data_IF_498135143887
#
_entry.id   IF_498135143887
#
_cell.length_a   1.000
_cell.length_b   1.000
_cell.length_c   1.000
_cell.angle_alpha   90.00
_cell.angle_beta   90.00
_cell.angle_gamma   90.00
#
_symmetry.space_group_name_H-M   'P 1'
#
loop_
_entity.id
_entity.type
_entity.pdbx_description
1 polymer ?
#
# COMPACT_ATOMS: atom_id res chain seq x y z
N UNK A 1 -8.08 0.66 42.80
CA UNK A 1 -7.78 0.96 41.64
C UNK A 1 -7.67 2.52 41.49
N UNK A 2 -7.54 3.22 42.42
CA UNK A 2 -6.61 4.63 42.23
C UNK A 2 -5.13 4.63 42.44
N UNK A 3 -3.97 3.44 43.23
CA UNK A 3 -2.76 3.71 43.15
C UNK A 3 -2.07 3.13 41.76
N UNK A 4 -2.52 2.46 40.69
CA UNK A 4 -1.93 1.81 39.33
C UNK A 4 -1.63 2.60 38.38
N UNK A 5 -2.52 3.56 38.34
CA UNK A 5 -2.53 4.78 37.32
C UNK A 5 -1.42 6.44 38.12
N UNK A 6 -1.46 5.99 39.00
CA UNK A 6 -0.42 7.29 39.82
C UNK A 6 0.86 6.19 39.85
N UNK A 7 1.03 5.32 40.05
CA UNK A 7 2.33 4.40 39.58
C UNK A 7 3.08 4.41 38.36
N UNK A 8 2.15 4.49 37.12
CA UNK A 8 2.41 4.60 35.98
C UNK A 8 2.61 5.81 35.52
N UNK A 9 1.91 6.91 35.76
CA UNK A 9 2.39 8.22 35.62
C UNK A 9 3.93 8.53 36.44
N UNK A 10 4.18 7.98 37.55
CA UNK A 10 5.04 7.68 38.05
C UNK A 10 6.49 7.45 37.58
N UNK A 11 6.26 6.28 37.13
CA UNK A 11 7.18 5.56 36.13
C UNK A 11 7.50 6.80 34.56
N UNK A 12 6.91 7.20 34.20
CA UNK A 12 6.72 7.62 32.91
C UNK A 12 7.47 9.39 33.11
N UNK A 13 6.56 9.82 34.34
CA UNK A 13 7.29 11.41 34.79
C UNK A 13 9.22 11.03 35.64
N UNK A 14 9.53 10.08 35.79
CA UNK A 14 10.79 9.67 36.16
C UNK A 14 11.97 9.25 35.03
N UNK A 15 11.12 8.61 34.02
CA UNK A 15 11.60 8.98 33.04
C UNK A 15 12.02 10.19 31.56
N UNK A 16 10.80 10.68 31.83
CA UNK A 16 10.35 12.54 31.49
C UNK A 16 11.74 13.20 31.94
N UNK A 17 11.40 13.18 33.18
CA UNK A 17 12.54 14.13 34.30
C UNK A 17 13.98 13.89 33.78
N UNK A 18 14.11 12.74 32.97
CA UNK A 18 15.89 12.15 32.97
C UNK A 18 15.93 12.38 31.23
N UNK A 19 15.40 12.30 30.15
CA UNK A 19 15.00 12.93 29.06
C UNK A 19 13.94 12.72 28.29
N UNK A 20 13.08 14.06 27.65
CA UNK A 20 12.29 13.84 26.73
C UNK A 20 12.33 13.11 25.45
N UNK A 21 13.30 12.32 25.16
CA UNK A 21 13.73 11.35 24.07
C UNK A 21 13.49 9.76 24.86
N UNK A 22 13.07 9.79 25.97
CA UNK A 22 12.93 8.15 26.57
C UNK A 22 11.64 7.77 26.35
N UNK A 23 10.76 9.03 26.81
CA UNK A 23 9.19 9.25 26.86
C UNK A 23 8.86 8.60 25.05
N UNK A 24 10.02 9.32 24.24
CA UNK A 24 9.43 9.10 22.60
C UNK A 24 10.42 7.62 22.51
N UNK A 25 11.06 7.00 23.36
CA UNK A 25 11.88 5.47 22.85
C UNK A 25 11.04 4.16 23.53
N UNK A 26 10.17 5.00 24.48
CA UNK A 26 8.57 3.63 25.27
C UNK A 26 7.71 3.82 24.03
N UNK A 27 7.72 4.82 23.47
CA UNK A 27 6.82 4.77 22.15
C UNK A 27 7.08 3.61 20.88
N UNK A 28 8.29 3.59 20.85
CA UNK A 28 9.14 2.71 19.90
C UNK A 28 9.39 1.04 20.71
N UNK A 29 9.39 0.80 21.71
CA UNK A 29 9.48 -0.14 22.67
C UNK A 29 8.32 -0.75 22.50
N UNK A 30 6.92 -0.21 22.58
CA UNK A 30 5.59 -0.97 22.77
C UNK A 30 5.41 -1.34 21.32
N UNK A 31 6.09 -1.26 20.29
CA UNK A 31 5.89 -1.64 18.89
C UNK A 31 6.51 -3.02 18.41
N UNK A 32 7.96 -3.65 19.42
CA UNK A 32 7.65 -4.79 18.81
C UNK A 32 7.08 -5.64 19.82
N UNK A 33 6.73 -6.55 18.76
CA UNK A 33 6.02 -8.05 19.40
C UNK A 33 6.71 -9.02 20.07
N UNK A 34 6.62 -10.00 20.98
CA UNK A 34 7.02 -11.32 21.29
C UNK A 34 8.23 -11.36 20.91
N UNK A 35 9.24 -11.00 20.19
CA UNK A 35 10.28 -11.06 19.93
C UNK A 35 11.55 -10.01 20.85
N UNK A 36 11.23 -9.18 21.19
CA UNK A 36 12.27 -8.13 21.90
C UNK A 36 13.47 -7.47 20.94
N UNK A 37 14.02 -6.97 21.61
CA UNK A 37 15.10 -6.40 21.00
C UNK A 37 16.62 -6.91 21.53
N UNK A 38 17.79 -6.97 20.47
CA UNK A 38 18.96 -7.50 21.31
C UNK A 38 19.78 -6.26 22.10
N UNK A 39 20.14 -6.65 23.20
CA UNK A 39 20.57 -5.66 24.30
C UNK A 39 21.49 -4.81 23.39
N UNK A 40 22.76 -5.37 22.84
CA UNK A 40 23.52 -4.69 23.04
C UNK A 40 23.73 -3.83 21.57
N UNK A 41 22.83 -4.00 20.22
CA UNK A 41 22.37 -2.92 19.21
C UNK A 41 21.75 -2.06 20.25
N UNK A 42 20.82 -2.21 21.22
CA UNK A 42 20.17 -0.95 22.44
C UNK A 42 20.75 -0.15 22.63
N UNK A 43 21.99 -0.93 23.77
CA UNK A 43 22.96 0.13 24.39
C UNK A 43 24.15 0.66 23.89
N UNK A 44 24.46 0.60 22.98
CA UNK A 44 25.25 1.42 21.89
C UNK A 44 24.82 2.70 21.16
N UNK A 45 23.50 2.08 20.61
CA UNK A 45 22.42 3.13 19.59
C UNK A 45 22.55 4.23 20.98
N UNK A 46 21.91 3.90 21.97
CA UNK A 46 21.47 5.15 22.85
C UNK A 46 22.81 5.76 23.64
N UNK A 47 23.64 4.98 23.79
CA UNK A 47 25.17 5.71 24.50
C UNK A 47 25.43 7.10 23.34
N UNK A 48 25.81 6.06 22.27
CA UNK A 48 26.39 7.59 20.89
C UNK A 48 25.05 8.77 21.03
N UNK A 49 23.82 7.96 21.25
CA UNK A 49 22.57 9.14 21.02
C UNK A 49 22.39 10.55 22.01
N UNK A 50 22.75 9.90 23.13
CA UNK A 50 22.98 10.38 24.54
C UNK A 50 23.56 11.31 24.52
N UNK A 51 25.32 10.67 24.34
CA UNK A 51 26.68 10.99 24.50
C UNK A 51 27.10 10.80 25.98
N UNK A 52 26.26 9.50 25.77
CA UNK A 52 26.65 9.28 27.89
C UNK A 52 27.00 7.75 27.53
N UNK A 53 27.53 7.27 28.54
CA UNK A 53 28.48 5.66 28.06
C UNK A 53 27.66 4.53 28.47
N UNK A 54 27.89 3.66 27.59
CA UNK A 54 27.09 2.67 27.75
C UNK A 54 26.82 1.93 29.64
N UNK A 55 27.43 2.55 30.70
CA UNK A 55 27.73 1.55 31.42
C UNK A 55 26.48 2.62 32.20
N UNK A 56 25.46 3.86 31.88
CA UNK A 56 24.76 4.56 32.52
C UNK A 56 23.33 4.29 31.79
N UNK A 57 23.46 3.78 30.74
CA UNK A 57 22.55 2.66 30.07
C UNK A 57 21.96 1.42 30.56
N UNK A 58 23.23 0.80 30.72
CA UNK A 58 22.76 -0.66 31.44
C UNK A 58 22.13 -0.80 32.71
N UNK A 59 22.90 0.45 33.60
CA UNK A 59 22.17 0.60 35.08
C UNK A 59 20.40 0.80 35.05
N UNK A 60 20.27 1.80 34.19
CA UNK A 60 18.90 2.55 34.03
C UNK A 60 17.91 0.85 33.69
N UNK A 61 18.45 0.18 32.26
CA UNK A 61 17.69 -1.22 31.85
C UNK A 61 17.49 -2.30 33.08
N UNK A 62 19.41 -2.27 33.80
CA UNK A 62 18.43 -3.04 34.95
C UNK A 62 17.39 -2.09 36.30
N UNK A 63 17.66 -1.47 36.24
CA UNK A 63 16.56 -0.77 37.21
C UNK A 63 15.14 -0.79 36.74
N UNK A 64 14.41 -0.43 35.45
CA UNK A 64 13.38 -1.19 34.50
C UNK A 64 13.01 -2.60 35.01
N UNK A 65 14.17 -3.29 34.72
CA UNK A 65 14.20 -4.73 34.82
C UNK A 65 13.18 -5.28 36.78
N UNK A 66 14.43 -4.51 37.00
CA UNK A 66 14.11 -4.50 38.56
C UNK A 66 12.42 -4.07 39.22
N UNK A 67 12.06 -3.72 38.15
CA UNK A 67 10.54 -2.68 38.65
C UNK A 67 9.61 -3.99 38.19
N UNK A 68 10.09 -5.00 37.04
CA UNK A 68 9.40 -5.73 36.13
C UNK A 68 8.72 -4.99 35.16
N UNK A 69 9.17 -3.64 34.76
CA UNK A 69 8.53 -2.49 33.55
C UNK A 69 9.05 -3.46 32.09
N UNK A 70 10.70 -4.04 32.54
CA UNK A 70 11.09 -4.40 31.29
C UNK A 70 11.50 -6.11 31.62
N UNK A 71 11.12 -7.15 30.78
CA UNK A 71 11.59 -8.63 30.96
C UNK A 71 12.94 -8.72 30.14
N UNK A 72 14.55 -9.60 30.49
CA UNK A 72 14.95 -9.32 30.16
C UNK A 72 15.54 -11.24 29.78
N UNK A 73 15.26 -11.43 28.35
CA UNK A 73 15.52 -12.43 28.51
C UNK A 73 16.76 -13.18 27.98
N UNK A 74 17.64 -13.80 28.05
CA UNK A 74 19.14 -14.81 27.91
C UNK A 74 18.61 -15.95 26.84
N UNK A 75 19.16 -16.33 25.59
CA UNK A 75 18.74 -17.44 24.95
C UNK A 75 20.03 -17.76 23.96
N UNK A 76 20.41 -18.91 23.78
CA UNK A 76 21.10 -19.22 22.95
C UNK A 76 20.31 -19.67 20.92
N UNK A 77 20.67 -19.37 20.20
CA UNK A 77 20.13 -19.35 18.93
C UNK A 77 21.70 -20.30 18.03
N UNK A 78 21.46 -21.34 17.32
CA UNK A 78 22.24 -22.33 16.91
C UNK A 78 21.88 -21.63 15.09
N UNK A 79 23.21 -21.17 14.40
CA UNK A 79 23.21 -21.05 12.69
C UNK A 79 24.42 -21.87 12.31
N UNK A 80 23.51 -22.52 11.37
CA UNK A 80 25.32 -23.37 11.50
C UNK A 80 26.35 -23.70 12.02
N UNK A 81 25.97 -24.55 12.60
CA UNK A 81 26.59 -25.27 13.76
C UNK A 81 27.35 -24.35 14.56
N UNK A 82 27.18 -22.91 14.80
CA UNK A 82 27.99 -21.88 15.96
C UNK A 82 26.51 -21.38 16.66
N UNK A 83 26.75 -22.12 17.79
CA UNK A 83 26.09 -21.31 18.97
C UNK A 83 26.18 -19.77 19.41
N UNK A 84 25.00 -19.07 19.37
CA UNK A 84 25.49 -17.54 19.63
C UNK A 84 24.72 -17.03 20.85
N UNK A 85 25.11 -17.05 21.42
CA UNK A 85 24.62 -16.56 23.13
C UNK A 85 24.11 -14.96 22.54
N UNK A 86 22.39 -14.53 22.88
CA UNK A 86 22.08 -13.68 22.81
C UNK A 86 21.14 -13.27 24.41
N UNK A 87 21.21 -11.79 24.42
CA UNK A 87 20.16 -10.77 25.56
C UNK A 87 19.24 -10.10 24.64
N UNK A 88 17.78 -10.61 24.97
CA UNK A 88 16.70 -9.76 24.52
C UNK A 88 16.09 -9.07 25.20
N UNK A 89 15.37 -8.18 25.04
CA UNK A 89 15.00 -6.96 26.26
C UNK A 89 13.71 -7.01 25.63
N UNK A 90 12.63 -6.79 26.55
CA UNK A 90 11.21 -6.71 25.78
C UNK A 90 10.33 -5.70 27.10
N UNK A 91 8.94 -5.24 26.47
CA UNK A 91 8.19 -4.82 27.78
C UNK A 91 7.49 -6.16 28.38
N UNK A 92 6.93 -6.16 29.80
CA UNK A 92 6.09 -6.59 30.39
C UNK A 92 5.01 -7.45 29.75
N UNK A 93 3.92 -8.51 29.75
CA UNK A 93 2.97 -8.20 28.98
C UNK A 93 2.10 -7.32 29.92
N UNK A 94 1.83 -7.40 31.17
CA UNK A 94 1.10 -6.73 31.77
C UNK A 94 1.26 -5.14 31.21
N UNK A 95 2.27 -4.68 31.77
CA UNK A 95 2.70 -3.43 30.82
C UNK A 95 2.26 -3.27 28.79
N UNK A 96 2.33 -4.45 28.48
CA UNK A 96 1.67 -4.20 27.05
C UNK A 96 0.63 -4.28 27.08
N UNK A 97 -0.65 -4.99 27.63
CA UNK A 97 -1.56 -4.95 27.80
C UNK A 97 -2.49 -3.76 28.20
N UNK A 98 -1.90 -2.78 29.17
CA UNK A 98 -1.90 -1.55 29.55
C UNK A 98 -1.97 -0.58 28.46
N UNK A 99 -0.70 -0.86 27.64
CA UNK A 99 -0.60 0.16 26.46
C UNK A 99 -1.54 0.08 25.38
N UNK A 100 -1.68 -1.25 25.05
CA UNK A 100 -3.20 -1.40 24.30
C UNK A 100 -4.21 -1.06 24.63
N UNK A 101 -4.56 -0.92 25.76
CA UNK A 101 -5.61 -0.60 25.96
C UNK A 101 -6.02 1.59 26.44
N UNK A 102 -4.98 1.98 26.40
CA UNK A 102 -4.93 3.21 26.24
C UNK A 102 -3.46 4.23 25.82
N UNK A 103 -2.95 3.48 24.46
CA UNK A 103 -2.13 4.66 24.07
C UNK A 103 -3.15 5.79 23.60
N UNK A 104 -2.70 6.91 24.56
CA UNK A 104 -2.84 8.24 23.91
C UNK A 104 -2.75 8.80 22.00
N UNK A 105 -4.13 9.42 22.22
CA UNK A 105 -4.66 9.70 20.39
C UNK A 105 -2.90 10.30 19.60
N UNK A 106 -1.72 11.11 20.55
CA UNK A 106 -0.57 11.46 20.41
C UNK A 106 0.81 10.23 20.53
N UNK A 107 0.47 9.35 20.25
CA UNK A 107 1.63 8.06 20.65
C UNK A 107 0.98 7.42 19.45
N UNK A 108 0.52 7.24 18.63
CA UNK A 108 -0.22 6.55 17.46
C UNK A 108 0.59 7.03 16.43
N UNK A 109 0.68 8.44 16.25
CA UNK A 109 1.41 9.33 15.12
C UNK A 109 2.61 9.01 15.08
N UNK A 110 3.87 9.10 16.04
CA UNK A 110 4.85 8.19 16.02
C UNK A 110 5.30 6.57 15.82
N UNK A 111 4.17 5.98 15.68
CA UNK A 111 3.60 5.05 15.52
C UNK A 111 3.72 4.98 14.38
N UNK A 112 3.15 5.53 13.69
CA UNK A 112 2.70 5.61 11.45
C UNK A 112 4.06 6.17 11.28
N UNK A 113 4.96 7.01 11.89
CA UNK A 113 6.25 7.80 11.50
C UNK A 113 6.94 6.70 11.30
N UNK A 114 7.30 6.16 12.57
CA UNK A 114 8.09 4.50 12.46
C UNK A 114 7.81 4.27 11.07
N UNK A 115 6.80 3.59 11.28
CA UNK A 115 6.59 2.11 10.06
C UNK A 115 6.37 3.00 8.35
N UNK A 116 6.32 4.10 8.22
CA UNK A 116 6.73 4.95 6.97
C UNK A 116 8.13 5.16 6.84
N UNK A 117 8.61 5.53 7.80
CA UNK A 117 10.39 5.77 7.94
C UNK A 117 10.91 4.23 7.49
N UNK A 118 10.54 3.19 7.64
CA UNK A 118 10.69 1.70 7.61
C UNK A 118 10.46 1.35 5.85
N UNK A 119 9.41 1.87 5.50
CA UNK A 119 8.28 1.72 4.11
C UNK A 119 8.68 2.17 3.22
N UNK A 120 8.52 3.49 3.22
CA UNK A 120 9.10 4.58 2.22
C UNK A 120 10.02 5.11 2.14
N UNK A 121 11.29 4.50 2.83
CA UNK A 121 12.34 5.58 2.86
C UNK A 121 13.37 4.56 2.14
N UNK A 122 13.28 2.97 2.41
CA UNK A 122 14.15 1.43 2.06
C UNK A 122 13.60 1.01 1.24
N UNK A 123 13.77 1.68 0.00
CA UNK A 123 14.17 0.51 -0.94
C UNK A 123 14.72 -0.77 -1.01
N UNK A 124 14.13 -1.74 -1.04
CA UNK A 124 14.96 -2.94 -0.71
C UNK A 124 15.62 -3.59 0.00
N UNK A 125 14.82 -4.63 0.73
CA UNK A 125 15.21 -6.20 1.54
C UNK A 125 14.22 -6.90 1.90
N UNK A 126 14.16 -8.04 1.12
CA UNK A 126 12.83 -8.88 0.94
C UNK A 126 12.98 -9.10 2.08
N UNK A 127 13.76 -9.18 3.11
CA UNK A 127 13.69 -9.72 4.90
C UNK A 127 13.18 -8.44 5.64
N UNK A 128 12.76 -7.51 5.22
CA UNK A 128 12.30 -6.09 5.85
C UNK A 128 10.90 -6.24 5.42
N UNK A 129 10.06 -6.81 4.51
CA UNK A 129 9.04 -7.04 4.12
C UNK A 129 8.35 -7.65 4.95
N UNK A 130 8.81 -8.55 5.13
CA UNK A 130 8.70 -10.03 5.88
C UNK A 130 8.49 -9.04 7.61
N UNK A 131 9.75 -8.93 8.24
CA UNK A 131 9.44 -8.53 9.64
C UNK A 131 8.42 -7.23 9.54
N UNK A 132 7.93 -6.09 8.62
CA UNK A 132 7.31 -5.78 8.53
C UNK A 132 5.57 -5.92 8.59
N UNK A 133 5.43 -7.12 7.69
CA UNK A 133 4.57 -7.83 7.69
C UNK A 133 3.72 -8.32 9.21
N UNK A 134 4.89 -8.71 9.93
CA UNK A 134 4.73 -8.95 11.24
C UNK A 134 4.42 -8.19 11.67
N UNK A 135 5.19 -6.93 11.89
CA UNK A 135 4.82 -5.58 12.83
C UNK A 135 3.29 -5.14 12.23
N UNK A 136 2.83 -4.93 11.01
CA UNK A 136 1.42 -4.42 10.53
C UNK A 136 0.50 -5.34 11.15
N UNK A 137 1.13 -6.46 11.06
CA UNK A 137 -0.22 -7.73 11.54
C UNK A 137 -0.63 -7.90 13.00
N UNK A 138 0.92 -7.29 14.17
CA UNK A 138 0.65 -7.06 15.58
C UNK A 138 -0.32 -6.08 15.29
N UNK A 139 0.09 -4.98 14.77
CA UNK A 139 -0.53 -3.86 15.11
C UNK A 139 -2.15 -3.84 14.69
N UNK A 140 -2.95 -4.36 13.92
CA UNK A 140 -3.77 -4.80 13.45
C UNK A 140 -4.50 -5.63 14.64
N UNK A 141 -4.10 -6.92 14.85
CA UNK A 141 -4.64 -7.70 16.06
C UNK A 141 -4.95 -7.14 17.13
N UNK A 142 -3.82 -5.76 17.55
CA UNK A 142 -3.70 -5.22 18.71
C UNK A 142 -4.67 -3.63 19.13
N UNK A 143 -4.68 -3.10 17.67
CA UNK A 143 -5.67 -2.15 17.42
C UNK A 143 -6.76 -2.07 16.60
N UNK A 144 -7.33 -3.31 15.99
CA UNK A 144 -8.32 -3.72 15.35
C UNK A 144 -9.76 -3.62 16.10
N UNK A 145 -9.93 -2.52 17.41
CA UNK A 145 -11.40 -2.26 17.48
C UNK A 145 -11.06 -0.40 17.90
N UNK A 146 -9.75 0.14 17.54
CA UNK A 146 -9.33 1.56 17.80
C UNK A 146 -9.88 2.10 16.23
N UNK A 147 -10.61 2.94 15.75
CA UNK A 147 -11.19 3.33 14.28
C UNK A 147 -10.08 4.58 14.02
N UNK A 148 -9.17 5.24 15.14
CA UNK A 148 -8.27 6.23 14.49
C UNK A 148 -6.89 5.51 14.04
N UNK A 149 -6.78 4.62 14.57
CA UNK A 149 -5.26 3.64 14.52
C UNK A 149 -5.51 2.99 13.27
N UNK A 150 -6.37 2.75 13.06
CA UNK A 150 -6.98 1.55 12.09
C UNK A 150 -6.75 1.97 10.75
N UNK A 151 -7.68 3.19 10.87
CA UNK A 151 -8.09 4.40 9.69
C UNK A 151 -6.53 4.66 9.09
N UNK A 152 -5.44 5.25 10.14
CA UNK A 152 -3.80 6.00 9.65
C UNK A 152 -3.20 4.94 9.13
N UNK A 153 -3.38 3.30 9.82
CA UNK A 153 -2.49 2.43 9.43
C UNK A 153 -3.09 2.15 7.91
N UNK A 154 -4.71 2.07 7.64
CA UNK A 154 -5.03 1.70 6.04
C UNK A 154 -4.56 2.85 5.40
N UNK A 155 -4.60 3.92 5.46
CA UNK A 155 -4.62 5.14 4.49
C UNK A 155 -2.97 5.05 4.31
N UNK A 156 -1.94 4.90 4.66
CA UNK A 156 -0.69 4.87 5.05
C UNK A 156 -0.15 3.91 4.36
N UNK A 157 -0.82 2.79 4.34
CA UNK A 157 -0.05 1.49 3.86
C UNK A 157 -0.95 0.68 2.93
N UNK A 158 -2.21 1.22 2.89
CA UNK A 158 -2.78 1.03 1.51
C UNK A 158 -2.00 0.36 0.41
N UNK A 159 -1.46 1.54 -0.06
CA UNK A 159 -1.21 1.55 -1.68
C UNK A 159 0.24 0.62 -2.16
N UNK A 160 0.73 0.96 -0.56
CA UNK A 160 2.20 0.16 -0.16
C UNK A 160 1.84 -1.61 -0.29
N UNK A 161 0.92 -2.08 0.40
CA UNK A 161 0.49 -3.08 0.42
C UNK A 161 0.40 -3.93 -0.34
N UNK A 162 -0.43 -3.30 -1.10
CA UNK A 162 -1.53 -3.73 -2.55
C UNK A 162 -0.04 -4.02 -3.54
N UNK A 163 0.81 -2.69 -3.89
CA UNK A 163 1.53 -2.91 -4.73
C UNK A 163 2.36 -3.97 -4.32
N UNK A 164 2.85 -4.56 -3.53
CA UNK A 164 3.41 -5.75 -2.59
C UNK A 164 2.83 -7.12 -2.79
N UNK A 165 1.54 -6.90 -3.43
CA UNK A 165 0.48 -7.81 -3.63
C UNK A 165 0.59 -8.80 -2.02
N UNK A 166 0.48 -7.91 -0.76
CA UNK A 166 -0.01 -8.11 0.42
C UNK A 166 -1.52 -8.08 0.35
N UNK A 167 -2.43 -8.33 -0.21
CA UNK A 167 -3.57 -7.89 -0.32
C UNK A 167 -4.58 -8.70 0.74
N UNK A 168 -4.22 -9.95 1.52
CA UNK A 168 -4.89 -10.66 2.63
C UNK A 168 -5.20 -9.13 3.92
N UNK A 169 -3.62 -8.81 4.13
CA UNK A 169 -3.74 -7.65 5.24
C UNK A 169 -4.10 -6.81 4.96
N UNK A 170 -4.59 -5.97 3.38
CA UNK A 170 -4.96 -4.95 3.12
C UNK A 170 -6.65 -5.06 3.12
N UNK A 171 -6.57 -6.26 2.84
CA UNK A 171 -8.61 -6.78 3.31
C UNK A 171 -8.74 -6.92 4.51
N UNK A 172 -8.09 -7.36 5.48
CA UNK A 172 -8.50 -7.28 7.17
C UNK A 172 -8.45 -5.75 8.01
N UNK A 173 -7.54 -5.03 7.29
CA UNK A 173 -7.67 -3.77 7.70
C UNK A 173 -9.18 -2.70 7.18
N UNK A 174 -9.17 -3.38 6.05
CA UNK A 174 -10.37 -2.79 5.63
C UNK A 174 -12.01 -3.07 6.34
N UNK A 175 -11.66 -4.25 6.11
CA UNK A 175 -12.93 -4.84 7.03
C UNK A 175 -12.99 -4.83 8.77
N UNK A 176 -11.85 -4.57 9.46
CA UNK A 176 -11.77 -3.45 10.82
C UNK A 176 -12.23 -2.00 10.54
N UNK A 177 -11.61 -1.50 9.73
CA UNK A 177 -12.58 -0.39 9.22
C UNK A 177 -14.45 -0.19 9.09
N UNK A 178 -14.70 -1.39 8.40
CA UNK A 178 -16.39 -1.74 7.94
C UNK A 178 -16.74 -1.81 9.32
N UNK A 179 -16.45 -2.48 10.37
CA UNK A 179 -16.69 -2.74 11.78
C UNK A 179 -16.98 -1.53 12.25
N UNK A 180 -15.91 -0.68 12.71
CA UNK A 180 -15.90 0.42 13.33
C UNK A 180 -16.31 1.93 12.34
N UNK A 181 -16.97 1.90 11.21
CA UNK A 181 -17.72 2.92 10.57
C UNK A 181 -18.98 2.31 9.95
N UNK A 182 -19.94 3.50 11.04
CA UNK A 182 -20.81 3.52 10.91
C UNK A 182 -21.65 3.85 9.50
N UNK A 183 -21.85 3.24 8.08
CA UNK A 183 -22.33 3.83 7.32
C UNK A 183 -23.27 5.02 6.79
N UNK A 184 -24.06 5.46 7.85
CA UNK A 184 -25.23 6.68 8.72
C UNK A 184 -24.26 7.81 8.57
N UNK A 185 -23.05 7.50 9.35
CA UNK A 185 -22.35 8.59 9.89
C UNK A 185 -21.36 9.06 9.12
N UNK A 186 -20.89 8.29 8.41
CA UNK A 186 -19.17 8.46 7.07
C UNK A 186 -19.67 7.61 5.96
N UNK A 187 -20.39 8.40 5.32
CA UNK A 187 -20.70 7.91 3.73
C UNK A 187 -19.61 7.95 2.88
N UNK A 188 -18.43 9.05 3.17
CA UNK A 188 -17.52 9.10 2.55
C UNK A 188 -16.49 8.18 2.62
N UNK A 189 -15.89 7.89 3.71
CA UNK A 189 -14.55 6.82 4.47
C UNK A 189 -15.71 5.53 3.81
N UNK A 190 -16.57 5.74 4.11
CA UNK A 190 -17.10 3.78 3.89
C UNK A 190 -17.63 3.49 2.23
N UNK A 191 -17.66 4.69 1.28
CA UNK A 191 -17.47 4.12 0.05
C UNK A 191 -16.02 4.04 -0.75
N UNK A 192 -15.12 4.42 0.12
CA UNK A 192 -13.61 4.78 0.08
C UNK A 192 -13.37 2.96 0.27
N UNK A 193 -13.59 2.62 1.64
CA UNK A 193 -13.16 0.93 1.88
C UNK A 193 -13.80 -0.02 1.11
N UNK A 194 -15.33 0.29 0.97
CA UNK A 194 -15.90 -1.19 0.31
C UNK A 194 -15.23 -0.99 -1.68
N UNK A 195 -15.44 0.74 -1.98
CA UNK A 195 -14.44 0.28 -3.56
C UNK A 195 -12.91 -0.08 -3.16
N UNK A 196 -12.21 -0.41 -2.45
CA UNK A 196 -10.93 -0.46 -1.74
C UNK A 196 -11.02 -2.35 -1.83
N UNK A 197 -11.95 -3.06 -1.06
CA UNK A 197 -12.24 -3.89 -0.59
C UNK A 197 -12.96 -4.85 -1.60
N UNK A 198 -13.32 -4.06 -3.32
CA UNK A 198 -13.90 -4.66 -4.37
C UNK A 198 -12.79 -4.88 -5.36
N UNK A 199 -11.81 -3.78 -4.96
CA UNK A 199 -10.55 -4.00 -6.19
C UNK A 199 -9.95 -5.65 -5.11
N UNK A 200 -9.45 -5.60 -4.29
CA UNK A 200 -8.71 -6.98 -3.68
C UNK A 200 -9.57 -8.33 -3.97
N UNK A 201 -10.35 -8.13 -3.92
CA UNK A 201 -11.98 -9.05 -3.92
C UNK A 201 -11.42 -9.62 -5.76
N UNK A 202 -11.55 -8.45 -6.79
CA UNK A 202 -11.09 -8.79 -7.75
C UNK A 202 -9.52 -9.44 -8.25
N UNK A 203 -9.06 -8.79 -7.53
CA UNK A 203 -7.49 -9.69 -7.74
C UNK A 203 -7.65 -10.92 -7.15
N UNK A 204 -8.48 -11.38 -6.30
CA UNK A 204 -8.16 -12.96 -5.97
C UNK A 204 -9.61 -13.68 -6.72
N UNK A 205 -10.10 -12.70 -8.25
CA UNK A 205 -10.97 -13.24 -9.08
C UNK A 205 -12.69 -13.73 -8.51
N UNK A 206 -12.47 -13.00 -6.97
CA UNK A 206 -13.81 -12.96 -6.47
C UNK A 206 -14.74 -11.89 -7.26
N UNK A 207 -15.18 -11.97 -8.56
CA UNK A 207 -15.47 -10.73 -9.54
C UNK A 207 -16.96 -10.64 -9.12
N UNK A 208 -18.06 -11.63 -8.73
CA UNK A 208 -19.57 -10.89 -8.17
C UNK A 208 -19.50 -10.06 -6.97
N UNK A 209 -18.58 -10.49 -6.30
CA UNK A 209 -18.57 -9.77 -4.81
C UNK A 209 -18.11 -8.32 -4.94
N UNK A 210 -16.81 -8.44 -5.73
CA UNK A 210 -16.19 -7.17 -6.31
C UNK A 210 -17.38 -6.16 -7.23
N UNK A 211 -18.02 -6.77 -7.83
CA UNK A 211 -19.45 -6.10 -8.26
C UNK A 211 -20.41 -5.69 -7.23
N UNK A 212 -20.74 -6.63 -6.64
CA UNK A 212 -21.82 -5.81 -5.62
C UNK A 212 -21.15 -4.78 -4.86
N UNK A 213 -20.10 -4.30 -4.25
CA UNK A 213 -19.56 -3.78 -3.64
C UNK A 213 -19.12 -2.61 -4.36
N UNK A 214 -19.01 -2.35 -5.30
CA UNK A 214 -18.90 -1.21 -6.57
C UNK A 214 -20.25 -0.43 -6.91
N UNK A 215 -21.13 -1.88 -7.05
CA UNK A 215 -22.58 -1.27 -7.39
C UNK A 215 -23.06 -0.44 -5.98
N UNK A 216 -22.88 -0.84 -4.45
CA UNK A 216 -22.81 -0.27 -3.37
C UNK A 216 -22.26 0.88 -3.32
N UNK A 217 -20.73 1.17 -3.71
CA UNK A 217 -20.33 2.52 -3.77
C UNK A 217 -20.62 3.62 -4.60
N UNK A 218 -21.07 2.76 -5.87
CA UNK A 218 -22.19 3.84 -7.31
C UNK A 218 -23.47 4.20 -6.55
N UNK A 219 -24.00 3.54 -5.68
CA UNK A 219 -25.42 4.43 -5.33
C UNK A 219 -24.93 5.16 -4.25
N UNK A 220 -24.02 4.95 -3.27
CA UNK A 220 -23.34 6.25 -2.39
C UNK A 220 -23.01 7.50 -2.97
N UNK A 221 -21.76 7.08 -4.07
CA UNK A 221 -21.36 8.10 -4.65
C UNK A 221 -22.10 9.26 -5.22
N UNK A 222 -23.58 8.34 -5.71
CA UNK A 222 -24.87 9.27 -6.55
C UNK A 222 -25.62 10.13 -5.75
N UNK A 223 -25.98 9.11 -4.00
CA UNK A 223 -25.91 10.37 -3.21
C UNK A 223 -25.59 11.35 -2.75
N UNK A 224 -23.64 11.04 -2.27
CA UNK A 224 -23.50 12.16 -2.21
C UNK A 224 -22.79 12.87 -3.39
N UNK A 225 -23.00 12.92 -4.05
CA UNK A 225 -23.06 13.85 -5.43
C UNK A 225 -21.09 13.74 -5.59
N UNK A 226 -20.59 12.76 -5.68
CA UNK A 226 -18.84 12.65 -5.17
C UNK A 226 -19.18 11.90 -6.79
N UNK A 227 -18.59 12.79 -7.82
CA UNK A 227 -18.46 12.38 -9.49
C UNK A 227 -17.34 11.53 -9.45
N UNK A 228 -15.96 11.96 -8.57
CA UNK A 228 -15.11 11.13 -8.76
C UNK A 228 -15.08 9.86 -8.38
N UNK A 229 -15.46 9.46 -7.30
CA UNK A 229 -15.63 8.12 -6.71
C UNK A 229 -16.69 7.33 -7.43
N UNK A 230 -17.73 8.41 -8.65
CA UNK A 230 -18.66 7.17 -8.98
C UNK A 230 -17.93 6.83 -10.29
N UNK A 231 -16.81 8.45 -10.89
CA UNK A 231 -15.92 8.04 -11.74
C UNK A 231 -15.12 6.57 -11.68
N UNK A 232 -14.00 6.45 -10.96
CA UNK A 232 -13.88 5.33 -10.31
C UNK A 232 -14.77 3.64 -10.50
N UNK A 233 -16.07 4.00 -9.69
CA UNK A 233 -16.97 3.03 -9.21
C UNK A 233 -16.92 2.40 -10.81
N UNK A 234 -17.60 3.02 -12.05
CA UNK A 234 -18.17 2.69 -13.14
C UNK A 234 -16.29 2.22 -14.27
N UNK A 235 -15.40 2.65 -13.64
CA UNK A 235 -14.45 2.57 -14.57
C UNK A 235 -14.05 0.85 -14.20
N UNK A 236 -14.13 0.43 -12.46
CA UNK A 236 -13.71 -1.23 -12.14
C UNK A 236 -15.12 -1.71 -12.34
N UNK A 237 -15.98 -1.62 -12.38
CA UNK A 237 -16.99 -2.48 -12.87
C UNK A 237 -17.31 -2.52 -14.57
N UNK A 238 -16.54 -1.63 -14.93
CA UNK A 238 -16.25 -2.15 -16.82
C UNK A 238 -14.83 -3.07 -16.46
N UNK A 239 -14.23 -3.05 -16.02
CA UNK A 239 -13.37 -3.85 -16.21
C UNK A 239 -13.57 -5.63 -15.45
N UNK A 240 -14.16 -5.41 -14.40
CA UNK A 240 -15.30 -6.97 -13.89
C UNK A 240 -15.90 -7.37 -15.35
N UNK A 241 -16.55 -6.15 -15.88
CA UNK A 241 -17.60 -6.54 -16.92
C UNK A 241 -16.54 -7.16 -18.37
N UNK A 242 -15.63 -6.78 -18.23
CA UNK A 242 -14.80 -6.86 -19.20
C UNK A 242 -14.76 -8.61 -19.32
N UNK A 243 -13.91 -8.29 -18.08
CA UNK A 243 -13.26 -9.92 -17.33
C UNK A 243 -14.18 -11.19 -17.50
N UNK A 244 -15.87 -10.93 -17.64
CA UNK A 244 -16.61 -11.50 -17.97
C UNK A 244 -17.26 -11.73 -19.32
N UNK A 245 -16.44 -11.40 -20.54
CA UNK A 245 -17.18 -10.88 -21.50
C UNK A 245 -18.10 -9.92 -21.55
N UNK A 246 -18.32 -9.30 -21.33
CA UNK A 246 -19.81 -8.24 -21.62
C UNK A 246 -18.93 -6.92 -21.39
N UNK A 247 -18.82 -7.16 -23.21
CA UNK A 247 -17.70 -6.13 -23.66
C UNK A 247 -19.01 -4.60 -24.03
N UNK A 248 -19.89 -4.68 -24.18
CA UNK A 248 -20.63 -3.80 -24.36
C UNK A 248 -21.16 -2.76 -23.56
N UNK A 249 -21.23 -4.01 -22.17
CA UNK A 249 -21.92 -3.30 -20.99
C UNK A 249 -20.58 -2.26 -20.52
N UNK A 250 -19.59 -3.16 -20.87
CA UNK A 250 -18.11 -2.46 -20.31
C UNK A 250 -17.67 -1.38 -20.83
N UNK A 251 -18.16 -0.89 -22.23
CA UNK A 251 -17.81 0.26 -22.87
C UNK A 251 -19.15 1.54 -22.62
N UNK A 252 -20.07 1.37 -22.35
CA UNK A 252 -21.46 2.15 -21.47
C UNK A 252 -20.92 2.64 -20.46
N UNK A 253 -19.82 1.95 -19.70
CA UNK A 253 -19.35 2.34 -18.35
C UNK A 253 -18.44 3.26 -18.45
N UNK A 254 -17.17 2.89 -19.51
CA UNK A 254 -16.68 3.90 -19.76
C UNK A 254 -16.59 5.00 -20.38
N UNK A 255 -17.62 4.97 -21.30
CA UNK A 255 -18.54 6.03 -21.90
C UNK A 255 -19.24 7.13 -20.60
N UNK A 256 -20.14 6.39 -19.68
CA UNK A 256 -20.30 7.72 -18.84
C UNK A 256 -19.00 7.67 -17.42
N UNK A 257 -18.06 7.23 -17.40
CA UNK A 257 -16.49 7.26 -16.97
C UNK A 257 -16.14 8.55 -17.39
N UNK A 258 -16.20 8.52 -19.07
CA UNK A 258 -15.26 9.71 -19.81
C UNK A 258 -16.41 10.64 -19.58
N UNK A 259 -17.66 10.91 -19.99
CA UNK A 259 -18.64 12.43 -19.54
C UNK A 259 -18.31 12.89 -17.86
N UNK A 260 -17.97 12.26 -17.10
CA UNK A 260 -17.87 12.59 -15.72
C UNK A 260 -16.53 13.07 -15.60
N UNK A 261 -14.99 12.53 -16.08
CA UNK A 261 -14.22 13.20 -16.51
C UNK A 261 -13.65 13.81 -17.29
N UNK A 262 -14.54 14.34 -18.48
CA UNK A 262 -14.43 15.51 -19.02
C UNK A 262 -14.96 16.38 -18.39
N UNK A 263 -16.13 16.37 -17.49
CA UNK A 263 -16.70 17.89 -16.61
C UNK A 263 -15.76 17.91 -16.07
N UNK A 264 -15.42 17.15 -14.80
CA UNK A 264 -14.55 17.55 -13.68
C UNK A 264 -12.71 17.72 -14.13
N UNK A 265 -12.75 17.57 -15.78
CA UNK A 265 -11.53 17.76 -16.53
C UNK A 265 -9.94 16.88 -15.60
N UNK A 266 -10.66 15.76 -15.31
CA UNK A 266 -9.49 15.20 -14.45
C UNK A 266 -9.19 14.27 -15.85
N UNK A 267 -8.12 15.04 -16.34
CA UNK A 267 -7.17 14.50 -16.73
C UNK A 267 -6.63 12.56 -16.98
N UNK A 268 -6.28 12.47 -16.19
CA UNK A 268 -5.29 11.78 -15.40
C UNK A 268 -6.17 10.02 -15.40
N UNK A 269 -7.33 10.25 -14.62
CA UNK A 269 -8.73 9.20 -15.19
C UNK A 269 -9.18 9.16 -16.65
N UNK A 270 -9.61 10.47 -17.08
CA UNK A 270 -9.90 10.12 -18.62
C UNK A 270 -9.02 9.44 -19.32
N UNK A 271 -7.83 9.42 -19.68
CA UNK A 271 -6.75 8.53 -20.47
C UNK A 271 -6.83 7.54 -20.28
N UNK A 272 -7.31 6.68 -19.27
CA UNK A 272 -7.55 5.48 -18.56
C UNK A 272 -8.23 4.84 -19.05
N UNK A 273 -10.04 5.93 -18.96
CA UNK A 273 -11.00 5.52 -20.03
C UNK A 273 -10.63 5.18 -21.77
N UNK A 274 -10.33 6.14 -22.10
CA UNK A 274 -9.84 6.18 -23.55
C UNK A 274 -9.01 4.57 -23.88
N UNK A 275 -7.90 4.73 -23.32
CA UNK A 275 -7.17 3.26 -23.57
C UNK A 275 -8.40 1.84 -22.93
N UNK A 276 -8.85 2.01 -22.07
CA UNK A 276 -9.72 0.57 -21.96
C UNK A 276 -10.82 0.68 -23.06
N UNK A 277 -11.60 2.15 -23.26
CA UNK A 277 -12.23 1.70 -24.21
C UNK A 277 -11.57 1.29 -25.86
N UNK A 278 -10.05 1.50 -26.37
CA UNK A 278 -9.45 1.38 -27.45
C UNK A 278 -9.05 -0.25 -27.45
N UNK A 279 -9.01 -0.93 -26.41
CA UNK A 279 -8.56 -2.25 -26.12
C UNK A 279 -10.22 -2.71 -26.57
N UNK A 280 -11.12 -2.53 -26.22
CA UNK A 280 -12.17 -2.89 -26.19
C UNK A 280 -12.65 -2.97 -27.96
N UNK A 281 -12.58 -1.42 -28.29
CA UNK A 281 -12.79 -1.58 -30.24
C UNK A 281 -11.70 -2.24 -31.05
N UNK A 282 -10.63 -2.52 -30.72
CA UNK A 282 -9.52 -3.47 -30.81
C UNK A 282 -10.18 -4.78 -31.07
N UNK A 283 -10.78 -5.48 -30.10
CA UNK A 283 -11.38 -6.80 -29.54
C UNK A 283 -12.68 -6.85 -30.90
N UNK A 284 -13.39 -5.77 -31.21
CA UNK A 284 -14.42 -5.95 -32.11
C UNK A 284 -13.76 -5.58 -33.43
N UNK A 285 -12.54 -5.72 -33.87
CA UNK A 285 -11.95 -5.01 -34.93
C UNK A 285 -12.55 -4.01 -35.64
N UNK A 286 -12.70 -2.76 -34.45
CA UNK A 286 -12.79 -1.18 -34.79
C UNK A 286 -11.69 -0.78 -34.43
N UNK A 287 -10.68 -0.75 -35.61
CA UNK A 287 -9.09 -0.62 -35.21
C UNK A 287 -8.79 0.82 -35.69
N UNK A 288 -9.54 1.89 -36.77
CA UNK A 288 -9.60 3.07 -36.56
C UNK A 288 -10.26 4.24 -35.51
N UNK A 289 -11.53 3.36 -35.19
CA UNK A 289 -11.50 4.21 -34.02
C UNK A 289 -10.95 3.68 -32.56
N UNK A 290 -10.67 2.59 -32.15
CA UNK A 290 -9.14 2.57 -31.68
C UNK A 290 -8.10 3.17 -31.71
N UNK A 291 -7.83 3.40 -32.83
CA UNK A 291 -6.46 4.33 -32.99
C UNK A 291 -6.48 6.07 -32.97
N UNK A 292 -8.05 6.19 -32.67
CA UNK A 292 -8.60 7.60 -32.27
C UNK A 292 -8.42 7.75 -31.07
N UNK A 293 -8.74 6.64 -30.15
CA UNK A 293 -8.65 6.78 -28.82
C UNK A 293 -7.37 6.71 -27.95
N UNK A 294 -6.54 5.97 -28.88
CA UNK A 294 -5.02 6.22 -28.11
C UNK A 294 -4.35 7.10 -28.51
N UNK A 295 -4.72 7.49 -29.43
CA UNK A 295 -3.92 8.83 -29.89
C UNK A 295 -4.55 10.71 -29.01
N UNK A 296 -5.85 10.14 -28.54
CA UNK A 296 -6.26 11.03 -27.64
C UNK A 296 -5.58 10.44 -26.22
N UNK A 297 -5.46 9.59 -25.92
CA UNK A 297 -5.05 8.86 -24.42
C UNK A 297 -2.87 9.28 -24.73
N UNK A 298 -2.50 9.36 -25.88
CA UNK A 298 -1.01 9.95 -25.90
C UNK A 298 -0.83 11.30 -25.48
N UNK A 299 -1.90 11.84 -25.89
CA UNK A 299 -1.71 13.37 -26.34
C UNK A 299 -1.91 13.84 -24.85
N UNK A 300 -2.77 13.23 -23.72
CA UNK A 300 -3.33 13.51 -22.47
C UNK A 300 -1.62 13.22 -21.74
N UNK A 301 -1.12 11.71 -21.96
CA UNK A 301 -0.07 10.86 -21.00
C UNK A 301 0.97 12.10 -20.95
N UNK A 302 1.09 13.00 -22.73
CA UNK A 302 2.29 13.69 -23.16
C UNK A 302 2.03 14.91 -21.79
N UNK A 303 0.59 15.58 -21.93
CA UNK A 303 0.36 16.53 -21.68
C UNK A 303 0.68 16.76 -19.79
N UNK A 304 0.43 15.62 -19.04
CA UNK A 304 0.18 15.26 -17.62
C UNK A 304 1.26 14.61 -17.10
N UNK A 305 2.32 14.12 -18.26
CA UNK A 305 3.90 13.55 -18.03
C UNK A 305 3.59 12.19 -16.95
N UNK A 306 2.85 11.41 -17.87
CA UNK A 306 2.68 9.97 -17.36
C UNK A 306 3.25 9.31 -17.79
N UNK A 307 4.96 9.13 -18.29
CA UNK A 307 5.81 8.42 -18.92
C UNK A 307 5.24 6.93 -18.99
N UNK A 308 4.71 5.88 -18.09
CA UNK A 308 4.79 4.64 -17.50
C UNK A 308 3.14 4.35 -18.56
N UNK A 309 2.26 5.31 -18.56
CA UNK A 309 1.21 5.05 -19.20
C UNK A 309 0.94 5.62 -20.80
N UNK A 310 2.08 6.38 -21.11
CA UNK A 310 2.40 6.80 -21.99
C UNK A 310 3.24 5.27 -22.91
N UNK A 311 4.13 4.46 -21.98
CA UNK A 311 4.74 3.55 -22.48
C UNK A 311 3.84 2.02 -23.29
N UNK A 312 2.82 1.99 -22.30
CA UNK A 312 1.76 1.00 -22.73
C UNK A 312 1.07 1.64 -23.39
N UNK A 313 0.76 2.77 -23.91
CA UNK A 313 -0.53 3.26 -25.05
C UNK A 313 0.33 3.19 -25.91
N UNK A 314 1.38 3.70 -26.30
CA UNK A 314 2.78 3.07 -27.38
C UNK A 314 2.84 1.63 -27.93
N UNK A 315 3.02 1.00 -27.16
CA UNK A 315 3.17 -0.59 -27.04
C UNK A 315 1.60 -0.68 -27.62
N UNK A 316 0.49 -0.34 -27.05
CA UNK A 316 -0.63 -0.68 -28.14
C UNK A 316 -0.94 -0.15 -29.31
N UNK A 317 -0.77 0.99 -29.28
CA UNK A 317 -0.66 1.94 -31.14
C UNK A 317 0.50 0.65 -31.99
N UNK A 318 1.25 -0.03 -31.73
CA UNK A 318 2.58 -0.64 -32.35
C UNK A 318 1.59 -2.44 -32.72
N UNK A 319 0.84 -2.68 -31.24
CA UNK A 319 0.06 -3.48 -31.66
C UNK A 319 -1.12 -2.88 -32.95
N UNK A 320 -1.70 -1.88 -32.70
CA UNK A 320 -3.18 -1.93 -34.17
C UNK A 320 -2.42 -1.81 -35.62
N UNK A 321 -0.96 -1.08 -35.75
CA UNK A 321 -0.49 -0.97 -36.62
C UNK A 321 0.03 -2.23 -36.68
N UNK A 322 0.74 -3.94 -36.05
CA UNK A 322 0.84 -4.98 -36.56
C UNK A 322 -0.59 -5.11 -37.15
N UNK A 323 -1.62 -5.20 -36.57
CA UNK A 323 -3.18 -5.95 -36.57
C UNK A 323 -3.55 -5.44 -38.05
N UNK A 324 -2.65 -3.91 -38.86
CA UNK A 324 -2.83 -3.75 -40.07
C UNK A 324 -2.14 -3.89 -41.04
N UNK A 325 -1.20 -4.68 -40.79
CA UNK A 325 0.42 -4.97 -41.38
C UNK A 325 1.19 -4.13 -42.07
N UNK A 326 1.10 -2.71 -41.09
CA UNK A 326 1.74 -1.31 -41.09
C UNK A 326 3.51 -1.92 -40.19
N UNK A 327 3.69 -2.93 -40.59
CA UNK A 327 4.99 -2.99 -39.72
C UNK A 327 6.06 -2.24 -39.89
N UNK A 328 7.03 -1.67 -40.17
CA UNK A 328 7.42 0.09 -40.02
C UNK A 328 7.05 0.66 -38.84
N UNK A 329 6.00 0.84 -38.87
CA UNK A 329 4.69 1.61 -37.93
C UNK A 329 5.28 1.29 -36.62
N UNK A 330 4.48 -0.38 -36.67
CA UNK A 330 4.85 -1.06 -35.50
C UNK A 330 6.36 -1.19 -34.29
N UNK A 331 6.78 -1.22 -35.18
CA UNK A 331 8.01 -1.58 -35.10
C UNK A 331 8.77 -0.12 -34.06
N UNK A 332 8.45 0.84 -35.06
CA UNK A 332 8.83 2.31 -34.38
C UNK A 332 7.96 3.04 -33.27
N UNK A 333 6.86 2.01 -33.13
CA UNK A 333 5.83 2.11 -31.55
C UNK A 333 6.16 1.34 -30.80
N UNK A 334 6.81 0.88 -30.69
CA UNK A 334 7.19 -0.66 -29.88
C UNK A 334 8.98 0.02 -29.37
N UNK A 335 9.97 0.59 -30.47
CA UNK A 335 10.60 0.90 -29.98
C UNK A 335 10.69 2.48 -28.86
N UNK A 336 9.88 3.56 -29.31
CA UNK A 336 9.11 4.25 -28.48
C UNK A 336 8.97 4.14 -27.14
N UNK A 337 8.10 3.16 -26.86
CA UNK A 337 7.74 2.37 -25.74
C UNK A 337 8.57 1.79 -24.86
N UNK A 338 9.64 1.09 -25.63
CA UNK A 338 10.75 0.38 -24.87
C UNK A 338 11.47 2.05 -24.27
N UNK A 339 12.11 2.52 -25.22
CA UNK A 339 12.64 3.89 -24.84
C UNK A 339 12.34 4.28 -23.28
N UNK A 340 11.04 4.79 -23.23
CA UNK A 340 10.36 5.29 -22.36
C UNK A 340 10.60 4.30 -20.96
N UNK A 341 10.23 2.57 -20.68
CA UNK A 341 10.24 1.80 -20.12
C UNK A 341 11.95 1.36 -19.58
N UNK A 342 13.04 1.83 -20.36
CA UNK A 342 14.31 1.88 -20.27
C UNK A 342 14.12 3.06 -19.12
N UNK A 343 14.44 4.10 -19.58
CA UNK A 343 14.25 5.53 -18.36
C UNK A 343 13.77 5.18 -17.22
N UNK A 344 12.39 4.22 -17.41
CA UNK A 344 11.84 4.23 -16.10
C UNK A 344 12.45 2.72 -15.18
N UNK A 345 13.35 1.92 -15.86
CA UNK A 345 14.10 0.68 -15.24
C UNK A 345 12.27 0.02 -15.06
N UNK A 346 11.66 -0.13 -16.11
CA UNK A 346 10.47 -1.19 -15.74
C UNK A 346 11.07 -2.58 -15.76
N UNK A 347 10.32 -3.22 -15.28
CA UNK A 347 10.46 -5.21 -14.98
C UNK A 347 10.45 -5.50 -16.16
N UNK A 348 9.66 -5.68 -16.87
CA UNK A 348 8.89 -5.62 -18.45
C UNK A 348 9.93 -5.60 -19.65
N UNK A 349 11.07 -4.88 -19.20
CA UNK A 349 11.71 -3.92 -20.16
C UNK A 349 12.49 -5.20 -21.27
N UNK A 350 12.83 -6.58 -20.20
CA UNK A 350 13.65 -7.59 -20.88
C UNK A 350 12.44 -8.03 -21.93
N UNK A 351 11.51 -8.80 -21.63
CA UNK A 351 10.37 -9.21 -22.08
C UNK A 351 9.73 -8.36 -23.37
N UNK A 352 9.89 -6.95 -23.16
CA UNK A 352 9.43 -6.20 -24.46
C UNK A 352 10.65 -5.99 -25.89
N UNK A 353 11.78 -6.28 -25.31
CA UNK A 353 13.15 -6.32 -26.42
C UNK A 353 12.65 -7.18 -27.09
N UNK A 354 12.44 -8.55 -25.75
CA UNK A 354 12.69 -10.36 -26.80
C UNK A 354 11.02 -10.09 -28.04
N UNK A 355 10.67 -9.57 -27.33
CA UNK A 355 9.08 -9.47 -28.01
C UNK A 355 9.41 -8.69 -29.62
N UNK A 356 10.09 -7.57 -29.51
CA UNK A 356 10.39 -7.05 -30.72
C UNK A 356 11.80 -7.23 -31.46
N UNK A 357 12.61 -8.51 -31.22
CA UNK A 357 13.32 -8.90 -31.59
C UNK A 357 12.90 -10.27 -32.45
N UNK A 358 11.60 -10.79 -31.73
CA UNK A 358 11.28 -11.90 -32.29
C UNK A 358 10.47 -11.83 -33.41
N UNK A 359 9.44 -10.55 -33.10
CA UNK A 359 8.67 -9.87 -34.24
C UNK A 359 9.37 -9.05 -35.59
N UNK A 360 10.37 -8.71 -35.71
CA UNK A 360 11.36 -8.34 -36.63
C UNK A 360 12.04 -9.90 -37.41
N UNK A 361 12.31 -10.54 -36.90
CA UNK A 361 12.43 -11.35 -37.01
C UNK A 361 11.80 -13.09 -38.37
N UNK A 362 10.35 -12.79 -37.57
CA UNK A 362 9.31 -13.21 -38.44
C UNK A 362 8.67 -12.28 -39.65
N UNK A 363 9.55 -11.21 -39.84
CA UNK A 363 9.22 -10.51 -40.94
C UNK A 363 10.25 -10.30 -42.10
N UNK A 364 11.27 -11.02 -41.26
CA UNK A 364 12.70 -11.49 -42.42
C UNK A 364 12.93 -12.80 -42.84
N UNK A 365 11.79 -13.80 -42.46
CA UNK A 365 11.23 -14.95 -43.04
C UNK A 365 10.61 -14.91 -43.75
#
# INVERSE_FOLDING_TARGET
MDDLGVLIKHCLLQLKEKSEKSFTYLKYLAVCSDEGIEDKRFISWQAESEQVNEGAVKEELLCAHSQGILLIEKGTQEFFENETAFTRIRLHTDTLDIFREKIPDDMSYSLIEYLKHVLVDRDTEEKLDRLLQTQIYSLLNTYKKNTEIISDIYNTFFAHLYKTSNLQYVYELGEAMLETTNPEDDQERYQTIIGNQALILKAWGRLDEAMKLHKKKEEICEELGNFDGLSQSYGNQALILDSWGRLDEAMELHKEKEDICEKLRNLDSLQISYGNQAVILQSWGWLDEAMALYKKKEEICEKVNKPLSLSICRWNIGLLYRDQKRHDEAIAMFESAIELREKLKSPDLEDDKKYLEEYRNTLDE
#
